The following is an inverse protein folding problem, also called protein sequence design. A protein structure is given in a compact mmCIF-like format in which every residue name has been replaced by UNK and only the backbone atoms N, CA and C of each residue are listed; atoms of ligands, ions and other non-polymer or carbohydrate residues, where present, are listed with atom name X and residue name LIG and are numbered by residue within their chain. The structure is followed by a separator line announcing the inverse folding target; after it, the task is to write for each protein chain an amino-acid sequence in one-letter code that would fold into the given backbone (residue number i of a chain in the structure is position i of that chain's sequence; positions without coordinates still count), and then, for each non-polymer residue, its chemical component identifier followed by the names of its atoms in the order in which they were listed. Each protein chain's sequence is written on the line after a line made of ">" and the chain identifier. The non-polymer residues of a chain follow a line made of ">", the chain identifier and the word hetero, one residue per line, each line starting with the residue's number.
data_IF_432454774547
#
_entry.id   IF_432454774547
#
_cell.length_a   1.000
_cell.length_b   1.000
_cell.length_c   1.000
_cell.angle_alpha   90.00
_cell.angle_beta   90.00
_cell.angle_gamma   90.00
#
_symmetry.space_group_name_H-M   'P 1'
#
loop_
_entity.id
_entity.type
_entity.pdbx_description
1 polymer ?
#
# COMPACT_ATOMS: atom_id res chain seq x y z
N UNK A 1 0.24 -16.65 -18.52
CA UNK A 1 0.25 -18.04 -18.23
C UNK A 1 0.94 -19.01 -19.04
N UNK A 2 0.86 -19.32 -20.55
CA UNK A 2 1.12 -19.43 -21.50
C UNK A 2 2.85 -19.73 -21.75
N UNK A 3 3.53 -18.11 -21.33
CA UNK A 3 5.07 -18.41 -21.73
C UNK A 3 5.58 -18.71 -20.19
N UNK A 4 5.04 -18.95 -19.63
CA UNK A 4 5.58 -19.70 -17.92
C UNK A 4 5.38 -21.27 -18.10
N UNK A 5 4.25 -21.81 -18.73
CA UNK A 5 4.37 -23.34 -19.44
C UNK A 5 5.37 -24.01 -20.20
N UNK A 6 5.69 -22.60 -21.01
CA UNK A 6 6.80 -22.92 -22.01
C UNK A 6 8.28 -23.02 -21.34
N UNK A 7 7.94 -22.31 -20.11
CA UNK A 7 9.50 -22.65 -19.25
C UNK A 7 9.12 -23.49 -17.96
N UNK A 8 8.24 -24.28 -18.20
CA UNK A 8 7.49 -25.19 -17.25
C UNK A 8 7.52 -24.64 -16.35
N UNK A 9 7.11 -23.76 -15.60
CA UNK A 9 7.11 -23.06 -14.29
C UNK A 9 5.14 -23.21 -13.73
N UNK A 10 5.33 -24.37 -12.86
CA UNK A 10 3.78 -24.32 -12.59
C UNK A 10 3.49 -23.10 -11.46
N UNK A 11 2.34 -22.52 -12.09
CA UNK A 11 1.36 -21.92 -10.90
C UNK A 11 0.43 -22.09 -10.47
N UNK A 12 0.41 -21.60 -8.96
CA UNK A 12 -0.91 -21.54 -8.05
C UNK A 12 -1.71 -20.42 -7.53
N UNK A 13 -2.99 -20.16 -7.80
CA UNK A 13 -3.55 -19.70 -7.64
C UNK A 13 -4.91 -19.82 -7.23
N UNK A 14 -4.96 -18.69 -5.92
CA UNK A 14 -6.41 -18.02 -5.18
C UNK A 14 -7.10 -16.96 -5.83
N UNK A 15 -8.45 -17.02 -6.03
CA UNK A 15 -9.22 -15.68 -5.80
C UNK A 15 -9.30 -15.15 -4.79
N UNK A 16 -8.91 -13.42 -4.99
CA UNK A 16 -9.91 -12.83 -3.25
C UNK A 16 -10.90 -12.03 -4.08
N UNK A 17 -11.46 -10.89 -3.30
CA UNK A 17 -12.18 -9.72 -2.98
C UNK A 17 -13.06 -9.55 -4.32
N UNK A 18 -11.26 -9.23 -5.35
CA UNK A 18 -11.48 -8.13 -6.46
C UNK A 18 -11.98 -9.54 -7.50
N UNK A 19 -12.25 -10.16 -7.61
CA UNK A 19 -11.99 -11.23 -8.70
C UNK A 19 -12.72 -12.47 -8.03
N UNK A 20 -13.42 -12.54 -7.03
CA UNK A 20 -14.14 -13.92 -6.53
C UNK A 20 -14.70 -15.49 -7.65
N UNK A 21 -14.21 -16.35 -7.72
CA UNK A 21 -14.09 -17.52 -8.31
C UNK A 21 -15.73 -17.67 -8.74
N UNK A 22 -16.23 -17.27 -8.91
CA UNK A 22 -17.90 -17.62 -9.93
C UNK A 22 -18.18 -18.65 -10.79
N UNK A 23 -19.06 -19.58 -10.42
CA UNK A 23 -19.45 -20.63 -11.15
C UNK A 23 -19.69 -20.42 -12.65
N UNK A 24 -19.89 -19.22 -12.67
CA UNK A 24 -20.51 -18.96 -14.42
C UNK A 24 -19.18 -18.35 -15.02
N UNK A 25 -18.23 -17.66 -14.70
CA UNK A 25 -17.18 -17.48 -15.35
C UNK A 25 -16.12 -19.10 -15.61
N UNK A 26 -16.23 -19.43 -16.88
CA UNK A 26 -14.55 -20.18 -17.17
C UNK A 26 -13.59 -19.22 -17.78
N UNK A 27 -12.76 -19.48 -17.21
CA UNK A 27 -11.27 -18.96 -17.95
C UNK A 27 -10.92 -20.47 -18.16
N UNK A 28 -10.00 -20.60 -19.40
CA UNK A 28 -9.56 -21.54 -19.64
C UNK A 28 -7.96 -21.26 -19.16
N UNK A 29 -7.19 -21.77 -18.57
CA UNK A 29 -6.20 -22.26 -18.45
C UNK A 29 -5.01 -22.76 -18.93
N UNK A 30 -3.96 -22.66 -18.87
CA UNK A 30 -2.77 -23.75 -19.58
C UNK A 30 -2.62 -24.77 -18.37
N UNK A 31 -2.57 -25.75 -19.36
CA UNK A 31 -2.12 -27.36 -17.90
C UNK A 31 -1.03 -26.95 -16.49
N UNK A 32 -0.26 -26.06 -16.37
CA UNK A 32 0.84 -25.58 -15.78
C UNK A 32 -0.28 -25.00 -14.42
N UNK A 33 -1.25 -24.59 -14.44
CA UNK A 33 -1.91 -23.64 -13.61
C UNK A 33 -3.07 -24.50 -12.93
N UNK A 34 -2.72 -24.50 -11.67
CA UNK A 34 -3.93 -24.68 -10.49
C UNK A 34 -4.52 -23.43 -9.93
N UNK A 35 -6.02 -23.62 -10.36
CA UNK A 35 -6.59 -22.67 -9.54
C UNK A 35 -7.50 -23.30 -8.34
N UNK A 36 -7.33 -22.96 -6.74
CA UNK A 36 -8.11 -23.68 -5.78
C UNK A 36 -9.53 -23.56 -5.79
N UNK A 37 -10.14 -24.24 -5.24
CA UNK A 37 -11.36 -23.98 -5.31
C UNK A 37 -12.22 -23.38 -3.85
N UNK A 38 -13.60 -22.69 -4.06
CA UNK A 38 -14.12 -22.17 -3.32
C UNK A 38 -15.24 -22.61 -1.97
N UNK A 39 -14.94 -23.84 -1.99
CA UNK A 39 -15.82 -24.76 -1.00
C UNK A 39 -14.93 -25.28 0.23
N UNK A 40 -13.73 -25.46 0.21
CA UNK A 40 -12.98 -25.77 0.96
C UNK A 40 -11.07 -26.14 0.64
N UNK A 41 -10.68 -25.63 1.64
CA UNK A 41 -9.60 -26.17 0.93
C UNK A 41 -8.89 -27.33 0.06
N UNK A 42 -7.68 -26.98 -0.89
CA UNK A 42 -7.67 -27.99 -1.42
C UNK A 42 -5.84 -28.05 -1.27
N UNK A 43 -5.35 -29.14 -1.28
CA UNK A 43 -3.59 -29.21 -1.77
C UNK A 43 -3.29 -30.27 -2.38
N UNK A 44 -2.68 -29.44 -3.34
CA UNK A 44 -1.67 -30.11 -4.73
C UNK A 44 0.02 -30.57 -4.40
N UNK A 45 0.64 -31.31 -4.68
CA UNK A 45 1.60 -31.59 -4.73
C UNK A 45 2.30 -31.04 -5.67
N UNK A 46 3.63 -30.37 -5.39
CA UNK A 46 4.82 -29.36 -6.33
C UNK A 46 5.60 -30.10 -6.90
N UNK A 47 5.87 -30.76 -7.93
CA UNK A 47 6.75 -31.27 -8.91
C UNK A 47 7.55 -30.97 -8.56
N UNK A 48 9.25 -31.55 -8.57
CA UNK A 48 10.59 -31.08 -9.19
C UNK A 48 10.03 -31.14 -10.79
N UNK A 49 11.57 -30.97 -10.97
CA UNK A 49 11.77 -30.53 -12.96
C UNK A 49 12.04 -31.97 -13.21
N UNK A 50 12.74 -33.13 -12.03
CA UNK A 50 12.53 -34.63 -12.59
C UNK A 50 11.32 -35.05 -11.93
N UNK A 51 9.98 -34.98 -11.90
CA UNK A 51 8.64 -34.99 -11.22
C UNK A 51 8.52 -35.35 -9.65
N UNK A 52 9.81 -35.67 -9.03
CA UNK A 52 9.68 -36.17 -7.38
C UNK A 52 8.54 -34.73 -7.25
N UNK A 53 8.18 -35.41 -5.70
CA UNK A 53 7.29 -34.40 -5.12
C UNK A 53 8.45 -33.55 -4.19
N UNK A 54 8.29 -32.14 -4.30
CA UNK A 54 9.42 -31.24 -3.28
C UNK A 54 8.88 -30.27 -2.42
N UNK A 55 7.13 -30.10 -2.45
CA UNK A 55 6.25 -29.34 -1.67
C UNK A 55 5.33 -29.76 -1.85
N UNK A 56 4.19 -29.23 -0.90
CA UNK A 56 2.87 -29.42 -1.01
C UNK A 56 2.01 -27.70 -1.04
N UNK A 57 1.19 -27.50 -2.10
CA UNK A 57 0.53 -26.10 -1.88
C UNK A 57 -0.62 -26.45 -1.22
N UNK A 58 -1.38 -25.62 -0.96
CA UNK A 58 -2.56 -25.81 -0.22
C UNK A 58 -3.21 -24.63 0.10
N UNK A 59 -4.61 -24.27 -0.95
CA UNK A 59 -5.32 -23.05 -1.35
C UNK A 59 -6.45 -23.23 -0.80
N UNK A 60 -7.31 -22.22 -1.01
CA UNK A 60 -8.92 -21.72 -0.77
C UNK A 60 -9.37 -20.38 -2.04
N UNK A 61 -9.96 -20.32 -2.75
CA UNK A 61 -10.49 -18.86 -3.64
C UNK A 61 -11.46 -18.25 -2.66
N UNK A 62 -11.92 -17.37 -2.99
CA UNK A 62 -13.23 -16.77 -2.49
C UNK A 62 -14.07 -16.90 -3.36
N UNK A 63 -15.20 -17.35 -2.79
CA UNK A 63 -16.58 -17.48 -3.59
C UNK A 63 -17.58 -16.26 -3.82
N UNK A 64 -17.14 -15.21 -3.17
CA UNK A 64 -17.88 -14.01 -3.24
C UNK A 64 -16.90 -12.86 -2.74
N UNK A 65 -17.50 -11.73 -3.35
CA UNK A 65 -16.19 -10.43 -2.95
C UNK A 65 -16.54 -9.84 -1.27
N UNK A 66 -17.38 -10.03 -0.51
CA UNK A 66 -17.27 -10.09 0.56
C UNK A 66 -17.17 -11.52 1.10
N UNK A 67 -16.30 -11.81 2.08
CA UNK A 67 -15.79 -13.26 3.09
C UNK A 67 -15.73 -12.54 3.98
N UNK A 68 -16.42 -12.78 5.23
CA UNK A 68 -16.39 -12.52 6.43
C UNK A 68 -15.90 -13.83 7.28
N UNK A 69 -15.97 -14.58 7.30
CA UNK A 69 -15.39 -15.75 8.10
C UNK A 69 -13.82 -16.27 7.77
N UNK A 70 -13.43 -16.72 9.38
CA UNK A 70 -12.49 -17.30 9.25
C UNK A 70 -11.95 -18.64 8.29
N UNK A 71 -11.92 -17.96 6.64
CA UNK A 71 -11.46 -19.23 6.12
C UNK A 71 -9.87 -20.13 6.30
N UNK A 72 -8.53 -19.40 7.36
CA UNK A 72 -7.63 -19.83 7.98
C UNK A 72 -7.81 -21.32 8.61
N UNK A 73 -8.96 -21.35 9.19
CA UNK A 73 -9.56 -22.49 10.46
C UNK A 73 -9.97 -23.54 9.60
N UNK A 74 -10.32 -23.77 8.26
CA UNK A 74 -10.48 -24.24 7.51
C UNK A 74 -9.30 -25.59 6.91
N UNK A 75 -8.10 -24.73 7.02
CA UNK A 75 -6.80 -25.07 6.85
C UNK A 75 -6.60 -26.67 7.19
N UNK A 76 -5.81 -27.93 6.68
CA UNK A 76 -5.50 -29.04 7.23
C UNK A 76 -4.33 -28.72 7.91
N UNK A 77 -3.86 -29.34 9.08
CA UNK A 77 -2.55 -29.33 9.58
C UNK A 77 -1.72 -30.29 9.30
N UNK A 78 -2.15 -31.13 8.59
CA UNK A 78 -1.35 -31.83 7.44
C UNK A 78 -1.57 -31.96 6.02
N UNK A 79 -1.51 -30.99 5.06
CA UNK A 79 -1.67 -30.76 3.75
C UNK A 79 -1.24 -31.60 2.64
N UNK A 80 -0.47 -32.48 2.86
CA UNK A 80 -0.01 -33.16 2.45
C UNK A 80 -0.46 -34.93 2.55
N UNK A 81 -1.04 -35.32 3.65
CA UNK A 81 -1.74 -36.26 3.75
C UNK A 81 -3.05 -36.29 2.60
N UNK A 82 -3.66 -35.55 2.70
CA UNK A 82 -4.76 -34.62 1.58
C UNK A 82 -4.38 -34.67 0.19
N UNK A 83 -3.06 -33.98 0.06
CA UNK A 83 -2.48 -34.08 -1.87
C UNK A 83 -2.09 -35.72 -2.30
N UNK A 84 -1.52 -36.21 -1.34
CA UNK A 84 -1.10 -37.55 -2.13
C UNK A 84 -2.38 -38.29 -1.89
N UNK A 85 -3.62 -38.84 -1.09
CA UNK A 85 -4.82 -39.47 -1.40
C UNK A 85 -5.08 -38.79 -2.91
N UNK A 86 -5.76 -37.52 -3.20
CA UNK A 86 -5.78 -37.16 -4.44
C UNK A 86 -4.82 -37.40 -5.47
N UNK A 87 -3.41 -37.66 -5.47
CA UNK A 87 -2.75 -37.77 -6.23
C UNK A 87 -2.66 -39.33 -7.18
N UNK A 88 -2.58 -40.57 -5.90
CA UNK A 88 -3.28 -41.48 -6.17
C UNK A 88 -4.37 -42.06 -7.23
N UNK A 89 -5.25 -41.24 -6.49
CA UNK A 89 -6.47 -41.29 -7.76
C UNK A 89 -6.18 -40.85 -8.82
N UNK A 90 -5.93 -39.74 -9.32
CA UNK A 90 -5.25 -39.26 -10.36
C UNK A 90 -4.28 -40.30 -11.48
N UNK A 91 -3.57 -40.96 -10.80
CA UNK A 91 -2.36 -41.75 -11.33
C UNK A 91 -3.02 -43.34 -11.49
N UNK A 92 -4.49 -43.81 -11.37
CA UNK A 92 -4.86 -44.80 -11.53
C UNK A 92 -6.40 -44.60 -12.67
N UNK A 93 -6.49 -43.20 -13.42
CA UNK A 93 -7.31 -43.10 -14.53
C UNK A 93 -6.91 -43.62 -15.94
N UNK A 94 -7.09 -44.60 -16.03
CA UNK A 94 -7.05 -45.50 -17.59
C UNK A 94 -6.42 -45.06 -18.79
N UNK A 95 -6.55 -43.30 -19.17
CA UNK A 95 -6.93 -42.79 -20.14
C UNK A 95 -5.24 -42.57 -20.41
N UNK A 96 -4.32 -42.59 -19.48
CA UNK A 96 -2.94 -41.61 -19.65
C UNK A 96 -2.14 -42.89 -19.64
N UNK A 97 -2.46 -44.01 -20.07
CA UNK A 97 -1.82 -45.17 -19.84
C UNK A 97 -0.95 -45.30 -21.33
N UNK A 98 -0.33 -44.26 -21.83
CA UNK A 98 0.73 -44.56 -22.53
C UNK A 98 2.71 -44.34 -22.51
N UNK A 99 2.99 -45.25 -21.61
CA UNK A 99 4.43 -45.49 -22.01
C UNK A 99 4.96 -44.97 -20.05
N UNK A 100 4.44 -45.81 -19.27
CA UNK A 100 5.95 -45.52 -17.64
C UNK A 100 6.08 -47.12 -16.94
N UNK A 101 7.04 -47.00 -16.75
CA UNK A 101 7.73 -48.39 -15.84
C UNK A 101 8.22 -47.45 -14.64
N UNK A 102 7.62 -46.41 -14.53
CA UNK A 102 7.79 -44.90 -13.50
C UNK A 102 6.89 -44.82 -12.66
N UNK A 103 5.29 -45.35 -12.82
CA UNK A 103 4.17 -44.81 -12.13
C UNK A 103 4.07 -45.53 -10.66
N UNK A 104 4.42 -46.84 -10.82
CA UNK A 104 4.77 -47.30 -9.34
C UNK A 104 5.40 -47.02 -8.32
N UNK A 105 6.98 -46.89 -9.02
CA UNK A 105 8.29 -45.86 -8.34
C UNK A 105 7.43 -44.67 -7.44
N UNK A 106 7.14 -43.71 -8.35
CA UNK A 106 6.45 -42.52 -7.76
C UNK A 106 5.75 -42.54 -6.65
N UNK A 107 4.67 -43.52 -7.21
CA UNK A 107 3.47 -43.93 -5.82
C UNK A 107 4.32 -43.66 -5.01
N UNK A 108 5.27 -44.92 -4.97
CA UNK A 108 6.00 -45.40 -3.29
C UNK A 108 6.94 -44.25 -2.48
N UNK A 109 7.65 -43.49 -3.63
CA UNK A 109 8.30 -42.52 -3.07
C UNK A 109 7.46 -41.61 -2.35
N UNK A 110 6.01 -41.07 -3.18
CA UNK A 110 5.27 -40.54 -2.55
C UNK A 110 4.41 -40.28 -1.33
N UNK A 111 3.88 -42.02 -0.99
CA UNK A 111 3.75 -42.61 0.19
C UNK A 111 4.85 -42.56 1.49
N UNK A 112 6.37 -42.72 0.77
CA UNK A 112 7.24 -42.70 1.95
C UNK A 112 7.60 -41.32 2.20
N UNK A 113 7.53 -40.10 1.63
CA UNK A 113 7.95 -38.74 2.12
C UNK A 113 6.92 -38.04 2.64
N UNK A 114 5.41 -38.48 2.46
CA UNK A 114 4.53 -38.17 3.63
C UNK A 114 4.82 -39.14 4.89
N UNK A 115 4.95 -40.35 4.60
CA UNK A 115 5.26 -40.69 5.89
C UNK A 115 6.25 -40.73 6.96
N UNK A 116 7.24 -39.89 5.86
CA UNK A 116 8.24 -38.83 6.78
C UNK A 116 8.33 -37.69 7.08
N UNK A 117 7.22 -37.05 7.16
CA UNK A 117 6.55 -36.05 7.03
C UNK A 117 7.88 -34.75 6.65
N UNK A 118 8.47 -34.93 5.12
CA UNK A 118 9.73 -33.88 4.47
C UNK A 118 9.21 -33.16 3.58
N UNK A 119 7.83 -33.16 3.43
CA UNK A 119 7.57 -32.18 2.20
C UNK A 119 7.35 -30.14 2.65
N UNK A 120 7.82 -29.44 2.24
CA UNK A 120 7.57 -28.35 2.78
C UNK A 120 6.39 -28.04 2.35
N UNK A 121 5.52 -27.15 3.29
CA UNK A 121 4.29 -26.65 3.23
C UNK A 121 3.50 -25.29 2.84
N UNK A 122 3.49 -25.39 1.84
CA UNK A 122 2.78 -23.68 1.78
C UNK A 122 1.35 -23.54 1.67
N UNK A 123 1.03 -22.45 2.25
CA UNK A 123 -0.35 -21.99 2.84
C UNK A 123 -0.39 -20.66 1.70
N UNK A 124 -1.46 -20.95 0.53
CA UNK A 124 -2.03 -19.82 0.10
C UNK A 124 -3.22 -18.89 0.74
N UNK A 125 -2.99 -17.53 1.50
CA UNK A 125 -4.11 -17.12 2.30
C UNK A 125 -4.71 -16.02 1.76
N UNK A 126 -5.95 -15.51 1.02
CA UNK A 126 -6.42 -14.21 0.58
C UNK A 126 -7.02 -13.51 2.06
N UNK A 127 -6.55 -12.44 2.61
CA UNK A 127 -6.83 -12.42 3.93
C UNK A 127 -6.57 -11.44 4.97
N UNK A 128 -7.07 -10.83 6.14
CA UNK A 128 -6.52 -9.82 7.02
C UNK A 128 -6.35 -10.89 8.49
N UNK A 129 -4.95 -10.97 8.61
CA UNK A 129 -4.50 -11.15 9.73
C UNK A 129 -4.19 -10.48 10.94
N UNK A 130 -4.20 -10.74 12.20
CA UNK A 130 -4.87 -9.66 12.90
C UNK A 130 -5.26 -8.48 13.43
N UNK A 131 -6.27 -8.06 11.82
CA UNK A 131 -6.67 -6.87 11.52
C UNK A 131 -5.84 -5.96 11.17
N UNK A 132 -6.63 -4.52 10.83
CA UNK A 132 -5.47 -3.61 10.35
C UNK A 132 -7.11 -2.45 10.27
N UNK A 133 -7.03 -1.07 10.74
CA UNK A 133 -7.78 -0.32 11.25
C UNK A 133 -7.87 0.38 9.18
N UNK A 134 -6.87 0.15 8.64
CA UNK A 134 -6.85 0.56 7.24
C UNK A 134 -8.09 -0.22 6.45
N UNK A 135 -7.99 -1.42 6.17
CA UNK A 135 -8.71 -2.45 5.64
C UNK A 135 -10.12 -3.32 6.16
N UNK A 136 -11.29 -3.47 5.18
CA UNK A 136 -12.15 -3.82 5.93
C UNK A 136 -11.53 -5.52 6.20
N UNK A 137 -12.23 -6.11 6.92
CA UNK A 137 -11.72 -7.19 7.92
C UNK A 137 -12.25 -8.50 7.03
N UNK A 138 -11.77 -8.93 5.68
CA UNK A 138 -11.94 -9.96 4.87
C UNK A 138 -10.98 -11.18 5.36
N UNK A 139 -12.04 -12.26 5.39
CA UNK A 139 -11.27 -13.48 5.82
C UNK A 139 -10.24 -13.35 7.19
N UNK A 140 -10.69 -12.82 8.13
CA UNK A 140 -9.96 -12.72 9.04
C UNK A 140 -9.67 -14.07 9.57
N UNK A 141 -8.24 -13.66 10.50
CA UNK A 141 -7.77 -14.80 11.09
C UNK A 141 -6.59 -13.91 12.20
N UNK A 142 -5.79 -14.90 13.35
CA UNK A 142 -4.98 -14.43 13.75
C UNK A 142 -3.53 -15.07 13.73
N UNK A 143 -2.40 -14.12 13.48
CA UNK A 143 -0.91 -14.83 13.20
C UNK A 143 -0.59 -16.09 13.81
N UNK A 144 -1.39 -16.08 15.37
CA UNK A 144 -1.16 -17.14 16.47
C UNK A 144 -1.78 -18.56 15.49
N UNK A 145 -2.82 -18.59 14.86
CA UNK A 145 -3.71 -19.41 14.45
C UNK A 145 -2.83 -19.95 13.00
N UNK A 146 -2.41 -19.03 12.24
CA UNK A 146 -1.20 -19.01 11.27
C UNK A 146 -0.14 -19.88 11.53
N UNK A 147 0.29 -20.04 12.79
CA UNK A 147 1.72 -20.35 13.53
C UNK A 147 1.51 -21.82 14.11
N UNK A 148 0.08 -21.92 14.49
CA UNK A 148 -0.05 -23.22 15.07
C UNK A 148 -0.33 -24.57 14.24
N UNK A 149 -0.45 -23.86 13.06
CA UNK A 149 -1.24 -24.86 11.42
C UNK A 149 -0.57 -25.63 11.08
N UNK A 150 1.54 -25.42 11.63
CA UNK A 150 2.41 -26.51 10.82
C UNK A 150 2.65 -26.00 9.69
N UNK A 151 2.21 -25.08 8.65
CA UNK A 151 2.67 -24.42 7.29
C UNK A 151 4.26 -23.76 7.92
N UNK A 152 4.98 -24.42 6.81
CA UNK A 152 6.52 -23.34 6.74
C UNK A 152 6.74 -22.07 5.89
N UNK A 153 5.41 -22.17 5.03
CA UNK A 153 5.44 -20.38 4.79
C UNK A 153 3.86 -20.15 4.53
N UNK A 154 3.60 -19.13 4.92
CA UNK A 154 2.16 -18.45 4.26
C UNK A 154 2.56 -17.22 3.31
N UNK A 155 1.96 -17.65 2.12
CA UNK A 155 1.47 -16.71 0.98
C UNK A 155 0.04 -16.15 1.16
N UNK A 156 0.72 -14.72 1.95
CA UNK A 156 -0.52 -13.72 1.98
C UNK A 156 -1.15 -13.00 0.64
N UNK A 157 -2.09 -12.85 0.85
CA UNK A 157 -2.48 -11.94 -0.52
C UNK A 157 -3.75 -10.80 0.31
N UNK A 158 -4.45 -9.82 -0.09
CA UNK A 158 -5.32 -8.58 0.09
C UNK A 158 -4.73 -7.52 0.49
N UNK A 159 -3.85 -7.43 1.54
CA UNK A 159 -2.61 -6.42 2.11
C UNK A 159 -1.62 -5.53 1.30
N UNK A 160 -1.90 -4.73 0.82
CA UNK A 160 -0.97 -3.97 -0.41
C UNK A 160 0.50 -3.51 0.32
N UNK A 161 0.19 -3.50 1.43
CA UNK A 161 1.38 -2.96 2.14
C UNK A 161 2.52 -4.72 1.96
N UNK A 162 3.95 -4.36 1.39
CA UNK A 162 4.49 -5.35 1.84
C UNK A 162 4.94 -5.73 3.48
N UNK A 163 4.93 -6.91 3.89
CA UNK A 163 5.22 -7.30 5.64
C UNK A 163 5.48 -8.44 5.74
N UNK A 164 6.55 -8.78 6.53
CA UNK A 164 6.58 -9.93 7.26
C UNK A 164 6.15 -10.04 8.38
N UNK A 165 5.28 -10.69 9.01
CA UNK A 165 4.27 -10.75 10.17
C UNK A 165 5.34 -11.68 10.74
N UNK A 166 6.05 -12.51 10.50
CA UNK A 166 6.64 -14.04 11.28
C UNK A 166 7.51 -14.70 9.73
N UNK A 167 8.78 -15.15 11.28
CA UNK A 167 9.83 -15.66 10.16
C UNK A 167 10.26 -17.16 10.40
N UNK A 168 9.81 -17.72 11.20
CA UNK A 168 9.42 -19.18 11.06
C UNK A 168 8.06 -20.11 11.69
N UNK A 169 7.27 -20.49 11.21
CA UNK A 169 7.48 -20.17 9.92
C UNK A 169 6.93 -18.69 9.08
N UNK A 170 7.19 -18.56 8.09
CA UNK A 170 7.29 -17.52 7.42
C UNK A 170 5.80 -16.90 7.13
N UNK A 171 5.77 -16.26 7.73
CA UNK A 171 4.10 -15.36 6.82
C UNK A 171 4.16 -14.13 6.43
N UNK A 172 3.75 -13.86 5.13
CA UNK A 172 4.05 -12.67 4.11
C UNK A 172 3.14 -12.42 3.16
N UNK A 173 3.02 -11.08 3.41
CA UNK A 173 2.42 -10.27 2.89
C UNK A 173 3.38 -9.47 1.98
N UNK A 174 3.31 -9.80 0.25
CA UNK A 174 4.37 -9.46 -0.61
C UNK A 174 4.10 -7.86 -1.18
N UNK A 175 2.50 -7.86 -0.65
CA UNK A 175 2.13 -6.63 -0.87
C UNK A 175 1.57 -6.58 -2.46
N UNK A 176 1.21 -5.33 -3.03
CA UNK A 176 1.06 -5.03 -4.22
C UNK A 176 2.37 -5.13 -5.20
N UNK A 177 2.12 -5.17 -6.80
CA UNK A 177 3.30 -5.46 -7.58
C UNK A 177 3.56 -3.92 -8.47
N UNK A 178 2.10 -3.01 -8.32
CA UNK A 178 2.28 -1.70 -8.49
C UNK A 178 1.52 -0.93 -7.84
N UNK A 179 2.24 0.39 -7.39
CA UNK A 179 1.35 1.40 -6.42
C UNK A 179 0.29 1.67 -7.29
N UNK A 180 -1.01 1.73 -7.06
CA UNK A 180 -2.38 2.13 -7.59
C UNK A 180 -2.85 3.30 -6.98
N UNK A 181 -2.40 3.98 -6.07
CA UNK A 181 -2.93 5.03 -5.26
C UNK A 181 -1.51 5.56 -4.31
N UNK A 182 -1.60 7.07 -4.42
CA UNK A 182 -0.31 7.98 -4.03
C UNK A 182 0.04 7.39 -2.59
N UNK A 183 -1.08 6.73 -1.17
CA UNK A 183 -0.47 6.03 -0.35
C UNK A 183 0.07 5.33 -0.26
N UNK A 184 0.72 4.59 -1.40
CA UNK A 184 0.71 3.29 -1.64
C UNK A 184 2.38 3.46 -2.14
N UNK A 185 3.15 3.78 -1.32
CA UNK A 185 4.84 4.62 -1.42
C UNK A 185 5.37 3.51 -1.49
N UNK A 186 6.84 3.59 -1.79
CA UNK A 186 7.79 2.54 -1.79
C UNK A 186 7.86 1.29 -3.20
N UNK A 187 9.32 0.80 -3.05
CA UNK A 187 8.96 -0.42 -4.08
C UNK A 187 7.60 -1.80 -4.14
N UNK A 188 7.55 -1.91 -5.11
CA UNK A 188 6.41 -3.11 -5.21
C UNK A 188 6.81 -3.91 -5.89
N UNK A 189 6.10 -5.36 -6.15
CA UNK A 189 6.68 -5.88 -6.51
C UNK A 189 6.49 -7.58 -5.43
N UNK A 190 7.55 -8.60 -6.06
CA UNK A 190 7.21 -9.96 -5.34
C UNK A 190 8.28 -10.36 -4.06
N UNK A 191 8.16 -11.19 -3.78
CA UNK A 191 9.54 -11.90 -3.05
C UNK A 191 9.41 -13.38 -3.76
N UNK A 192 11.12 -13.77 -4.29
CA UNK A 192 11.52 -14.74 -4.66
C UNK A 192 11.92 -15.48 -3.38
N UNK A 193 11.23 -16.76 -3.19
CA UNK A 193 11.56 -17.18 -2.43
C UNK A 193 12.12 -18.92 -2.66
N UNK A 194 14.07 -18.67 -2.04
CA UNK A 194 14.76 -20.15 -1.88
C UNK A 194 14.51 -21.23 -0.91
N UNK A 195 14.43 -22.27 -0.91
CA UNK A 195 14.23 -23.16 -0.46
C UNK A 195 15.09 -24.12 0.02
N UNK A 196 16.14 -24.42 1.18
CA UNK A 196 17.28 -25.48 0.37
C UNK A 196 16.56 -26.81 0.80
N UNK A 197 17.43 -28.18 0.95
CA UNK A 197 17.06 -29.21 0.88
C UNK A 197 16.54 -29.67 2.59
N UNK A 198 17.19 -28.85 3.59
CA UNK A 198 17.09 -28.43 4.54
C UNK A 198 15.60 -28.07 5.13
N UNK A 199 15.18 -27.83 3.88
CA UNK A 199 13.81 -26.81 4.43
C UNK A 199 13.72 -25.02 5.05
N UNK A 200 15.48 -25.06 4.82
CA UNK A 200 15.93 -23.16 5.10
C UNK A 200 15.39 -22.32 4.34
N UNK A 201 14.54 -21.57 4.41
CA UNK A 201 13.85 -20.18 3.76
C UNK A 201 14.80 -19.08 3.46
N UNK A 202 15.16 -18.72 2.34
CA UNK A 202 15.57 -17.28 2.25
C UNK A 202 14.47 -16.62 1.13
N UNK A 203 14.20 -14.86 1.70
CA UNK A 203 13.51 -14.21 1.06
C UNK A 203 14.53 -12.93 0.13
N UNK A 204 14.07 -12.98 -1.05
CA UNK A 204 14.55 -12.00 -1.69
C UNK A 204 13.65 -10.78 -2.24
N UNK A 205 13.53 -10.10 -1.98
CA UNK A 205 12.18 -9.29 -2.83
C UNK A 205 12.84 -8.40 -4.06
N UNK A 206 12.16 -8.79 -5.27
CA UNK A 206 12.13 -8.33 -6.44
C UNK A 206 11.18 -7.03 -7.04
N UNK A 207 11.50 -5.38 -7.50
CA UNK A 207 10.92 -5.16 -7.45
C UNK A 207 10.23 -5.09 -8.82
N UNK A 208 9.15 -4.74 -9.30
CA UNK A 208 8.26 -5.14 -10.97
C UNK A 208 7.46 -3.46 -11.10
N UNK A 209 7.21 -2.38 -10.07
CA UNK A 209 6.46 -1.09 -10.53
C UNK A 209 7.62 -0.39 -11.01
N UNK A 210 6.99 -0.05 -12.33
CA UNK A 210 6.91 1.15 -13.20
C UNK A 210 7.12 2.46 -12.77
N UNK A 211 5.93 3.01 -11.95
CA UNK A 211 5.64 4.00 -11.37
C UNK A 211 5.93 3.88 -10.15
N UNK A 212 6.36 4.92 -9.53
CA UNK A 212 7.22 4.77 -7.99
C UNK A 212 6.18 6.18 -7.42
N UNK A 213 5.29 5.87 -6.02
CA UNK A 213 4.75 6.66 -5.09
C UNK A 213 6.07 7.02 -4.62
N UNK A 214 6.63 8.35 -4.23
CA UNK A 214 7.06 8.44 -3.02
C UNK A 214 6.52 9.79 -1.85
N UNK A 215 6.79 10.38 -0.77
CA UNK A 215 5.96 11.09 0.14
C UNK A 215 7.49 11.52 0.83
N UNK A 216 7.99 12.88 0.98
CA UNK A 216 8.95 13.42 1.68
C UNK A 216 8.45 14.40 2.65
N UNK A 217 8.88 14.78 3.54
CA UNK A 217 8.86 15.77 4.30
C UNK A 217 9.77 16.49 4.67
N UNK A 218 9.81 18.16 4.24
CA UNK A 218 11.35 18.75 4.22
C UNK A 218 11.03 20.08 5.51
N UNK A 219 12.00 19.55 6.78
CA UNK A 219 11.80 20.50 8.06
C UNK A 219 11.94 21.80 7.34
N UNK A 220 11.42 22.99 7.48
CA UNK A 220 12.19 24.30 7.32
C UNK A 220 12.12 25.35 8.52
N UNK A 221 12.20 24.54 9.39
CA UNK A 221 12.63 25.71 10.71
C UNK A 221 13.90 26.22 10.95
N UNK A 222 14.08 27.63 11.17
CA UNK A 222 15.08 28.05 11.51
C UNK A 222 15.22 28.72 10.13
N UNK A 223 14.75 28.62 8.73
CA UNK A 223 14.99 29.17 7.58
C UNK A 223 14.22 30.28 7.65
N UNK A 224 15.40 31.49 7.31
CA UNK A 224 14.86 33.06 7.09
C UNK A 224 14.52 33.08 5.85
N UNK A 225 14.87 32.50 4.48
CA UNK A 225 14.40 32.89 3.19
C UNK A 225 14.39 32.43 2.47
N UNK A 226 13.25 33.06 1.84
CA UNK A 226 12.50 31.94 0.55
C UNK A 226 13.74 31.51 -0.51
N UNK A 227 15.02 32.13 -0.47
CA UNK A 227 15.62 31.52 -1.46
C UNK A 227 16.48 30.21 -1.14
N UNK A 228 16.67 29.88 -0.02
CA UNK A 228 17.33 29.12 1.11
C UNK A 228 16.18 27.40 0.96
N UNK A 229 15.22 28.15 0.96
CA UNK A 229 13.80 26.78 0.99
C UNK A 229 14.14 26.37 -0.08
N UNK A 230 14.01 27.26 -1.35
CA UNK A 230 13.91 26.69 -2.54
C UNK A 230 15.39 26.17 -3.19
N UNK A 231 16.46 26.44 -2.37
CA UNK A 231 17.80 25.62 -2.63
C UNK A 231 17.62 24.17 -2.02
N UNK A 232 17.38 24.46 -0.99
CA UNK A 232 16.98 23.28 0.03
C UNK A 232 16.51 22.05 -0.53
N UNK A 233 15.09 22.62 -1.53
CA UNK A 233 14.25 21.92 -2.04
C UNK A 233 15.04 21.11 -3.67
N UNK A 234 15.59 22.05 -4.20
CA UNK A 234 16.85 21.27 -5.09
C UNK A 234 17.37 20.72 -5.13
N UNK A 235 18.19 20.67 -3.70
CA UNK A 235 19.13 19.93 -3.50
C UNK A 235 18.47 18.31 -2.71
N UNK A 236 17.37 18.55 -2.28
CA UNK A 236 16.63 17.15 -2.22
C UNK A 236 16.15 16.91 -2.92
N UNK A 237 15.90 17.09 -3.76
CA UNK A 237 14.51 16.78 -5.07
C UNK A 237 16.26 16.35 -6.11
N UNK A 238 17.72 16.74 -6.29
CA UNK A 238 18.41 16.18 -6.43
C UNK A 238 18.75 14.62 -6.41
N UNK A 239 19.08 14.87 -4.66
CA UNK A 239 19.19 13.87 -4.03
C UNK A 239 18.39 12.56 -4.64
N UNK A 240 17.06 12.99 -3.89
CA UNK A 240 16.30 11.86 -4.18
C UNK A 240 15.84 10.94 -5.50
N UNK A 241 16.31 12.16 -6.90
CA UNK A 241 16.61 11.94 -8.05
C UNK A 241 17.61 10.60 -8.14
N UNK A 242 18.63 10.70 -7.29
CA UNK A 242 20.12 9.84 -7.37
C UNK A 242 19.72 8.58 -6.36
N UNK A 243 18.54 8.34 -6.04
CA UNK A 243 18.35 7.45 -5.39
C UNK A 243 16.99 6.20 -6.36
N UNK A 244 17.01 6.27 -7.32
CA UNK A 244 15.63 5.81 -8.07
C UNK A 244 16.30 6.15 -9.47
N UNK A 245 16.76 5.66 -10.19
CA UNK A 245 17.69 6.12 -11.73
C UNK A 245 16.73 4.95 -12.81
N UNK A 246 16.15 4.16 -12.30
CA UNK A 246 15.59 3.36 -13.33
C UNK A 246 14.11 2.82 -14.20
N UNK A 247 13.35 4.30 -12.85
CA UNK A 247 12.19 4.39 -13.04
C UNK A 247 11.47 5.43 -12.83
N UNK A 248 10.27 6.15 -13.30
CA UNK A 248 9.63 7.38 -13.12
C UNK A 248 9.15 7.29 -11.35
N UNK A 249 9.30 8.24 -10.78
CA UNK A 249 9.03 8.65 -9.40
C UNK A 249 7.99 9.81 -9.55
N UNK A 250 6.91 9.42 -8.74
CA UNK A 250 6.06 10.83 -8.51
C UNK A 250 6.24 10.77 -7.30
N UNK A 251 6.71 12.18 -6.82
CA UNK A 251 6.68 12.30 -5.45
C UNK A 251 6.04 13.60 -5.19
N UNK A 252 5.33 13.46 -3.77
CA UNK A 252 5.01 14.59 -2.86
C UNK A 252 5.92 15.46 -2.03
N UNK A 253 5.94 16.61 -2.13
CA UNK A 253 7.12 17.11 -0.85
C UNK A 253 6.18 17.70 0.16
N UNK A 254 6.54 17.81 1.27
CA UNK A 254 5.35 18.61 2.64
C UNK A 254 6.94 19.01 3.09
N UNK A 255 6.58 20.69 3.46
CA UNK A 255 7.35 21.37 3.93
C UNK A 255 6.54 21.71 5.32
N UNK A 256 7.34 21.56 6.31
CA UNK A 256 7.02 21.36 7.91
C UNK A 256 7.73 22.61 9.15
N UNK A 257 7.52 22.59 9.66
CA UNK A 257 8.21 23.34 10.66
C UNK A 257 7.59 24.60 10.91
N UNK A 258 8.64 25.08 12.18
CA UNK A 258 7.75 26.89 12.76
C UNK A 258 9.08 27.39 11.65
N UNK A 259 8.59 28.57 11.27
CA UNK A 259 9.24 29.43 9.81
C UNK A 259 8.91 30.61 10.17
N UNK A 260 9.17 31.71 9.95
CA UNK A 260 9.10 33.32 9.50
C UNK A 260 8.41 33.56 7.94
N UNK A 261 8.42 32.74 7.12
CA UNK A 261 8.46 32.65 6.04
C UNK A 261 7.08 32.07 5.84
N UNK A 262 5.93 31.88 6.61
CA UNK A 262 4.55 31.18 6.75
C UNK A 262 4.12 31.57 6.06
N UNK A 263 3.71 33.45 5.82
CA UNK A 263 2.81 33.82 4.67
C UNK A 263 2.83 34.13 3.42
N UNK A 264 4.54 34.11 3.14
CA UNK A 264 5.43 33.70 1.88
C UNK A 264 5.05 32.18 1.33
N UNK A 265 4.77 31.49 1.79
CA UNK A 265 4.67 30.00 1.75
C UNK A 265 3.40 29.35 0.89
N UNK A 266 2.67 30.48 1.93
CA UNK A 266 0.91 30.56 1.73
C UNK A 266 0.67 31.18 0.50
N UNK A 267 1.38 31.93 0.09
CA UNK A 267 1.19 32.10 -1.40
C UNK A 267 1.11 31.01 -2.60
N UNK A 268 -0.18 30.42 -3.27
CA UNK A 268 -0.68 29.16 -4.06
C UNK A 268 0.67 29.41 -5.24
N UNK A 269 1.11 30.56 -5.34
CA UNK A 269 2.03 30.73 -6.35
C UNK A 269 3.42 30.10 -6.42
N UNK A 270 3.99 30.16 -4.93
CA UNK A 270 5.03 29.41 -4.64
C UNK A 270 4.97 28.16 -5.23
N UNK A 271 3.88 27.19 -4.82
CA UNK A 271 3.78 25.80 -4.63
C UNK A 271 3.73 25.33 -6.21
N UNK A 272 3.13 26.29 -6.81
CA UNK A 272 2.35 25.98 -8.45
C UNK A 272 4.16 26.34 -9.17
N UNK A 273 4.72 27.25 -9.10
CA UNK A 273 5.58 27.78 -9.73
C UNK A 273 7.33 27.30 -9.72
N UNK A 274 6.88 26.47 -8.64
CA UNK A 274 8.18 25.75 -8.28
C UNK A 274 8.12 24.04 -8.82
N UNK A 275 6.77 23.58 -8.69
CA UNK A 275 6.58 22.45 -9.37
C UNK A 275 6.86 22.79 -10.76
N UNK A 276 6.33 23.62 -11.44
CA UNK A 276 6.33 24.04 -12.88
C UNK A 276 7.54 24.00 -13.42
N UNK A 277 8.63 24.59 -12.56
CA UNK A 277 9.83 25.33 -12.89
C UNK A 277 10.92 23.35 -12.82
N UNK A 278 10.23 23.00 -11.59
CA UNK A 278 11.07 21.66 -11.76
C UNK A 278 10.48 20.63 -12.86
N UNK A 279 9.12 20.62 -13.23
CA UNK A 279 8.73 20.11 -14.17
C UNK A 279 9.30 20.34 -15.96
N UNK A 280 9.49 21.52 -16.02
CA UNK A 280 10.01 21.84 -17.40
C UNK A 280 11.46 21.67 -17.22
N UNK A 281 12.42 21.61 -15.86
CA UNK A 281 13.71 20.75 -16.05
C UNK A 281 13.83 19.39 -16.49
N UNK A 282 12.51 18.80 -15.98
CA UNK A 282 12.41 17.20 -16.13
C UNK A 282 12.35 16.90 -17.74
N UNK A 283 11.00 17.77 -18.20
CA UNK A 283 10.73 17.85 -19.53
C UNK A 283 11.62 17.88 -20.79
N UNK A 284 12.98 18.90 -20.11
CA UNK A 284 13.90 19.54 -21.11
C UNK A 284 15.06 18.44 -21.18
N UNK A 285 15.35 17.48 -20.14
CA UNK A 285 16.35 16.40 -19.89
C UNK A 285 16.14 15.06 -20.38
N UNK A 286 14.49 15.11 -20.51
CA UNK A 286 13.85 13.81 -20.45
C UNK A 286 14.16 13.08 -22.45
N UNK A 287 14.92 11.98 -23.11
CA UNK A 287 14.60 11.78 -23.79
C UNK A 287 13.64 11.11 -24.32
N UNK A 288 12.59 11.08 -25.18
CA UNK A 288 11.39 10.61 -25.73
C UNK A 288 11.40 9.39 -25.56
N UNK A 289 12.18 8.67 -25.14
CA UNK A 289 12.63 7.36 -25.52
C UNK A 289 12.64 6.52 -24.48
N UNK A 290 12.97 6.96 -23.02
CA UNK A 290 12.54 6.21 -22.23
C UNK A 290 12.49 6.97 -20.37
N UNK A 291 11.40 6.79 -20.43
CA UNK A 291 10.58 7.66 -18.95
C UNK A 291 11.73 6.85 -17.58
N UNK A 292 12.76 7.04 -17.73
CA UNK A 292 13.52 6.51 -16.38
C UNK A 292 14.27 7.01 -16.19
N UNK A 293 14.50 7.33 -14.67
CA UNK A 293 15.21 8.16 -13.38
C UNK A 293 14.47 9.75 -13.21
N UNK A 294 13.18 9.89 -13.81
CA UNK A 294 12.27 11.16 -13.85
C UNK A 294 11.96 11.13 -12.65
N UNK A 295 11.98 12.18 -11.69
CA UNK A 295 11.63 12.77 -10.50
C UNK A 295 10.36 13.89 -10.73
N UNK A 296 9.27 13.32 -11.29
CA UNK A 296 8.14 14.03 -11.26
C UNK A 296 7.12 14.34 -9.80
N UNK A 297 7.81 15.69 -9.50
CA UNK A 297 6.82 16.50 -8.69
C UNK A 297 5.32 16.78 -8.56
N UNK A 298 4.36 15.93 -7.74
CA UNK A 298 3.09 15.82 -8.34
C UNK A 298 2.41 16.94 -7.50
N UNK A 299 2.53 17.23 -6.26
CA UNK A 299 2.31 18.60 -5.26
C UNK A 299 3.58 19.19 -4.21
N UNK A 300 3.82 20.16 -3.88
CA UNK A 300 4.09 20.81 -2.77
C UNK A 300 3.03 21.07 -2.14
N UNK A 301 3.50 20.75 -0.86
CA UNK A 301 2.16 21.09 0.52
C UNK A 301 2.67 21.85 1.31
N UNK A 302 2.33 22.36 1.85
CA UNK A 302 2.61 23.50 3.03
C UNK A 302 1.83 22.89 4.33
N UNK A 303 2.86 22.60 5.37
CA UNK A 303 2.40 21.93 6.69
C UNK A 303 2.87 22.72 7.77
N UNK A 304 3.41 24.32 7.59
CA UNK A 304 4.34 24.96 8.45
C UNK A 304 3.65 25.51 9.42
N UNK A 305 4.47 26.22 10.03
CA UNK A 305 3.32 27.25 11.20
C UNK A 305 3.90 28.55 11.46
N UNK A 306 3.23 29.46 11.68
CA UNK A 306 4.45 30.72 11.66
C UNK A 306 4.83 30.53 13.13
N UNK A 307 5.97 31.55 12.89
CA UNK A 307 7.08 31.76 14.13
C UNK A 307 7.06 32.88 15.02
N UNK A 308 5.79 32.16 15.79
CA UNK A 308 4.64 32.67 16.61
C UNK A 308 4.37 32.11 17.86
N UNK A 309 4.60 32.47 19.36
CA UNK A 309 4.15 32.03 20.36
C UNK A 309 2.79 32.35 20.46
N UNK A 310 1.84 31.39 20.20
CA UNK A 310 -0.06 31.42 19.76
C UNK A 310 -0.11 31.68 21.33
N UNK A 311 0.30 30.52 22.03
CA UNK A 311 0.27 30.55 23.93
C UNK A 311 0.23 31.65 24.63
N UNK A 312 1.21 32.46 24.09
CA UNK A 312 1.95 33.70 24.92
C UNK A 312 0.46 34.87 24.28
N UNK A 313 0.39 34.76 22.97
CA UNK A 313 -0.46 36.16 22.55
C UNK A 313 -2.10 35.56 23.09
N UNK A 314 -2.36 34.47 23.27
CA UNK A 314 -3.56 33.88 23.69
C UNK A 314 -3.84 34.28 25.34
N UNK A 315 -2.70 34.16 26.09
CA UNK A 315 -2.63 34.60 27.61
C UNK A 315 -2.87 35.93 27.77
N UNK A 316 -2.53 36.92 26.83
CA UNK A 316 -2.55 38.54 26.51
C UNK A 316 -4.06 39.10 26.57
N UNK A 317 -4.76 40.24 27.11
CA UNK A 317 -5.62 40.73 26.90
C UNK A 317 -5.79 41.70 25.76
N UNK A 318 -4.73 41.39 24.60
CA UNK A 318 -5.06 42.08 23.31
C UNK A 318 -5.69 41.45 22.42
N UNK A 319 -5.97 42.18 21.31
CA UNK A 319 -6.84 42.45 20.44
C UNK A 319 -6.28 40.42 18.97
N UNK A 320 -4.82 40.52 19.29
CA UNK A 320 -4.73 39.47 18.36
C UNK A 320 -4.92 37.94 19.59
N UNK A 321 -4.60 38.04 21.05
CA UNK A 321 -4.95 37.41 22.10
C UNK A 321 -6.71 36.88 21.84
N UNK A 322 -7.00 37.92 21.46
CA UNK A 322 -8.96 37.70 21.21
C UNK A 322 -9.17 37.01 20.23
N UNK A 323 -8.43 37.64 19.07
CA UNK A 323 -8.65 36.92 17.49
C UNK A 323 -8.15 35.07 17.62
N UNK A 324 -7.15 34.86 18.73
CA UNK A 324 -6.69 33.69 18.76
C UNK A 324 -8.09 32.89 19.33
N UNK A 325 -8.12 33.21 20.59
CA UNK A 325 -9.62 32.80 21.52
C UNK A 325 -10.45 32.37 20.85
N UNK A 326 -11.14 33.34 19.75
CA UNK A 326 -12.34 33.08 19.16
C UNK A 326 -12.19 32.27 18.19
N UNK A 327 -11.15 32.42 17.39
CA UNK A 327 -10.24 30.94 16.31
C UNK A 327 -10.60 29.80 17.25
N UNK A 328 -10.39 29.54 18.38
CA UNK A 328 -10.17 27.86 19.25
C UNK A 328 -11.18 27.73 19.78
N UNK A 329 -11.86 28.93 20.16
CA UNK A 329 -13.48 28.54 20.23
C UNK A 329 -14.23 27.94 19.10
N UNK A 330 -14.64 28.66 17.96
CA UNK A 330 -14.83 28.09 16.45
C UNK A 330 -13.82 26.52 16.13
N UNK A 331 -13.05 26.40 16.74
CA UNK A 331 -12.30 24.99 16.19
C UNK A 331 -13.11 24.04 17.37
N UNK A 332 -13.41 24.16 18.27
CA UNK A 332 -14.24 23.43 19.26
C UNK A 332 -15.93 23.45 19.44
N UNK A 333 -15.96 24.40 18.90
CA UNK A 333 -17.64 24.37 19.20
C UNK A 333 -18.70 25.20 17.32
N UNK A 334 -19.09 23.87 16.73
CA UNK A 334 -19.84 23.63 15.72
C UNK A 334 -21.11 25.00 15.62
N UNK A 335 -21.63 25.25 16.34
CA UNK A 335 -21.91 26.76 16.81
C UNK A 335 -21.40 28.14 16.45
N UNK A 336 -20.34 27.73 16.77
CA UNK A 336 -19.17 29.36 17.06
C UNK A 336 -18.69 29.64 15.67
N UNK A 337 -18.11 28.08 15.27
CA UNK A 337 -17.78 28.03 13.88
C UNK A 337 -18.65 28.20 12.62
N UNK A 338 -20.13 27.84 12.94
CA UNK A 338 -21.21 28.35 11.41
C UNK A 338 -21.29 29.68 11.54
N UNK A 339 -21.53 30.13 12.76
CA UNK A 339 -21.29 31.79 12.88
C UNK A 339 -20.28 32.72 12.20
N UNK A 340 -19.10 32.30 12.78
CA UNK A 340 -17.55 32.50 12.21
C UNK A 340 -17.40 32.83 10.89
N UNK A 341 -17.69 31.32 10.24
CA UNK A 341 -17.81 31.41 8.75
C UNK A 341 -19.16 32.26 8.29
N UNK A 342 -19.98 32.28 8.48
CA UNK A 342 -21.61 32.98 7.93
C UNK A 342 -21.37 34.56 7.80
N UNK A 343 -20.54 34.89 9.20
CA UNK A 343 -20.63 36.60 9.31
C UNK A 343 -18.86 36.51 7.83
N UNK A 344 -17.70 36.24 8.08
CA UNK A 344 -16.89 35.94 7.29
C UNK A 344 -16.93 35.88 5.47
N UNK A 345 -18.09 35.14 5.85
CA UNK A 345 -17.79 35.04 4.00
C UNK A 345 -19.45 35.67 3.62
N UNK A 346 -20.07 36.53 4.74
CA UNK A 346 -21.51 36.97 4.69
C UNK A 346 -21.98 37.40 2.71
N UNK A 347 -21.26 38.17 2.25
CA UNK A 347 -21.19 39.10 0.81
C UNK A 347 -20.73 37.99 -0.39
N UNK A 348 -19.94 36.59 -0.13
CA UNK A 348 -19.43 35.85 -0.31
C UNK A 348 -20.83 34.85 -0.74
N UNK A 349 -21.54 34.41 0.28
CA UNK A 349 -22.71 33.91 0.60
C UNK A 349 -23.95 34.13 -0.08
N UNK A 350 -24.32 35.38 -0.35
CA UNK A 350 -25.13 35.63 -1.33
C UNK A 350 -24.86 35.09 -2.82
N UNK A 351 -24.03 33.97 -3.55
CA UNK A 351 -23.81 33.25 -4.60
C UNK A 351 -24.66 32.18 -3.85
N UNK A 352 -25.82 31.78 -4.83
CA UNK A 352 -26.24 30.55 -4.32
C UNK A 352 -25.37 29.16 -4.11
N UNK A 353 -24.09 29.06 -5.34
CA UNK A 353 -23.39 28.29 -5.68
C UNK A 353 -22.72 28.21 -4.62
N UNK A 354 -21.75 29.06 -4.48
CA UNK A 354 -20.75 29.07 -3.43
C UNK A 354 -21.32 28.40 -1.69
N UNK A 355 -22.67 28.96 -1.44
CA UNK A 355 -23.58 28.64 -0.04
C UNK A 355 -23.59 26.82 -0.43
N UNK A 356 -24.01 26.69 -1.54
CA UNK A 356 -24.54 24.87 -1.91
C UNK A 356 -22.98 24.04 -1.46
N UNK A 357 -21.94 24.88 -1.84
CA UNK A 357 -21.22 24.41 -2.14
C UNK A 357 -20.24 24.29 -0.56
N UNK A 358 -20.20 25.39 -0.08
CA UNK A 358 -19.89 25.59 1.50
C UNK A 358 -20.79 24.74 2.51
N UNK A 359 -21.82 24.35 2.14
CA UNK A 359 -23.17 23.42 2.85
C UNK A 359 -22.91 21.86 2.31
N UNK A 360 -21.55 21.68 2.01
CA UNK A 360 -21.26 20.51 1.41
C UNK A 360 -20.00 19.93 2.39
N UNK A 361 -19.28 20.78 2.54
CA UNK A 361 -17.79 20.50 3.38
C UNK A 361 -18.70 20.10 4.92
N UNK A 362 -17.01 18.98 4.78
CA UNK A 362 -17.14 18.42 6.46
C UNK A 362 -16.89 19.60 7.66
N UNK A 363 -16.98 19.37 9.10
CA UNK A 363 -16.47 19.95 9.64
C UNK A 363 -15.24 20.07 10.11
N UNK A 364 -14.52 19.03 9.32
CA UNK A 364 -12.51 19.21 9.74
C UNK A 364 -12.35 19.68 8.98
N UNK A 365 -12.96 19.85 7.77
CA UNK A 365 -12.48 20.84 6.98
C UNK A 365 -12.17 22.49 7.20
N UNK A 366 -14.00 22.76 7.75
CA UNK A 366 -14.00 23.84 8.52
C UNK A 366 -13.28 24.01 9.23
N UNK A 367 -13.00 23.45 9.86
CA UNK A 367 -11.66 23.61 11.58
C UNK A 367 -10.41 23.82 11.15
N UNK A 368 -10.16 23.14 9.96
CA UNK A 368 -8.62 23.56 9.22
C UNK A 368 -9.07 24.53 8.81
N UNK A 369 -9.64 25.29 8.04
CA UNK A 369 -9.91 26.60 7.30
C UNK A 369 -9.82 27.89 8.59
N UNK A 370 -10.47 27.40 9.76
CA UNK A 370 -9.95 28.37 10.90
C UNK A 370 -9.06 28.50 11.83
N UNK A 371 -8.34 27.34 11.66
CA UNK A 371 -7.10 27.09 12.08
C UNK A 371 -6.08 28.26 10.95
N UNK A 372 -5.99 27.52 9.83
CA UNK A 372 -5.26 28.16 8.35
C UNK A 372 -5.88 30.19 8.80
N UNK A 373 -6.88 30.54 8.94
CA UNK A 373 -7.16 31.76 8.75
C UNK A 373 -6.63 32.91 10.00
N UNK A 374 -6.75 31.95 11.72
CA UNK A 374 -6.06 32.51 12.56
C UNK A 374 -4.32 32.66 12.30
N UNK A 375 -3.92 31.48 11.74
CA UNK A 375 -2.70 31.76 11.79
C UNK A 375 -1.87 32.78 10.89
N UNK A 376 -2.79 33.01 9.79
CA UNK A 376 -2.63 33.85 8.38
C UNK A 376 -2.57 35.32 9.21
N UNK A 377 -3.77 35.32 9.90
CA UNK A 377 -4.23 36.67 10.72
C UNK A 377 -2.78 37.20 11.35
N UNK A 378 -2.65 36.95 12.64
CA UNK A 378 -2.00 36.81 13.84
C UNK A 378 -0.25 37.23 13.04
N UNK A 379 0.67 35.98 11.97
CA UNK A 379 1.26 36.35 11.25
C UNK A 379 1.00 37.90 10.32
N UNK A 380 0.16 38.46 9.87
CA UNK A 380 0.11 39.81 9.00
C UNK A 380 -0.09 40.93 10.34
N UNK A 381 -0.51 40.44 11.38
CA UNK A 381 -0.57 41.75 12.35
C UNK A 381 0.85 41.77 13.02
N UNK A 382 1.57 40.96 13.25
CA UNK A 382 3.22 40.73 13.64
C UNK A 382 4.06 41.50 12.48
N UNK A 383 3.63 40.84 11.69
CA UNK A 383 5.04 41.64 10.38
C UNK A 383 4.14 42.77 9.63
N UNK A 384 3.10 43.64 10.40
CA UNK A 384 3.02 45.04 10.63
C UNK A 384 2.54 45.23 8.31
N UNK A 385 2.20 44.83 7.80
CA UNK A 385 1.74 44.52 6.55
C UNK A 385 1.14 45.19 6.09
N UNK A 386 1.29 46.96 6.05
CA UNK A 386 -0.04 47.42 5.38
C UNK A 386 -0.25 46.84 3.87
N UNK A 387 -1.53 46.34 3.96
CA UNK A 387 -2.25 45.91 2.37
C UNK A 387 -1.84 47.05 1.48
N UNK A 388 -0.81 47.12 0.53
CA UNK A 388 -1.33 47.67 -0.81
C UNK A 388 -2.26 47.28 -1.58
#
# INVERSE_FOLDING_TARGET
>A
MEQLQDQQIPVYIIHGNHDPLHRDVKWEWPSNVTVFPTDKPQAVIVPSKNASPVAVVCGMSYGNMAVYENLAAMYPNCPERNAVQAWNVLSHDEECMVHADSVEETTHISQQLVAANQLFRIGLLHGTVDGSAEHDPYAPCSKRELVEMGYDYWALGHIHKREVLHESPYIVYPGNTQGRHVKETGAKGCYLVNVNELGDVSLQFETLDTVRWRQEQIDVSGISSLQSIMQLLDEKMAAWKGEDRERLTLIRVELTGRTPLYASLQQESFTEQWREAWQAQELDQASFEEVSGILWPIALRISCTPDIDIEQWEATDSFPGDLIRIARQAQQHDTAREALIQEALETLLQQPRLRNWLASQSSESQEEWVREAMLLAVEWLQSGVKRS
#
